data_IF_070825570531
#
_entry.id   IF_070825570531
#
_cell.length_a   1.000
_cell.length_b   1.000
_cell.length_c   1.000
_cell.angle_alpha   90.00
_cell.angle_beta   90.00
_cell.angle_gamma   90.00
#
_symmetry.space_group_name_H-M   'P 1'
#
loop_
_entity.id
_entity.type
_entity.pdbx_description
1 polymer ?
#
# COMPACT_ATOMS: atom_id res chain seq x y z
N UNK A 1 -3.67 27.99 -24.31
CA UNK A 1 -4.32 28.04 -26.09
C UNK A 1 -2.60 27.63 -26.76
N UNK A 2 -2.40 27.10 -27.69
CA UNK A 2 -1.14 26.83 -28.06
C UNK A 2 -1.24 27.79 -29.36
N UNK A 3 0.15 27.80 -29.44
CA UNK A 3 0.57 29.31 -30.86
C UNK A 3 0.06 28.62 -32.23
N UNK A 4 -0.02 27.51 -32.73
CA UNK A 4 -0.37 27.47 -33.88
C UNK A 4 -1.47 26.05 -33.93
N UNK A 5 -1.70 26.70 -35.03
CA UNK A 5 -3.55 25.69 -35.06
C UNK A 5 -3.73 24.43 -35.71
N UNK A 6 -1.73 23.84 -35.77
CA UNK A 6 -2.18 22.39 -36.39
C UNK A 6 -0.73 21.95 -35.51
N UNK A 7 -0.24 22.36 -34.42
CA UNK A 7 0.82 21.44 -33.55
C UNK A 7 0.38 20.43 -33.16
N UNK A 8 1.20 19.41 -33.26
CA UNK A 8 0.90 18.02 -32.92
C UNK A 8 1.24 18.55 -31.52
N UNK A 9 0.00 17.60 -30.07
CA UNK A 9 0.19 17.50 -28.83
C UNK A 9 1.59 16.54 -28.28
N UNK A 10 2.62 17.32 -27.77
CA UNK A 10 3.81 16.86 -27.66
C UNK A 10 3.81 16.54 -25.93
N UNK A 11 4.36 15.59 -25.49
CA UNK A 11 4.84 15.40 -24.41
C UNK A 11 5.27 16.06 -22.84
N UNK A 12 5.60 17.04 -23.82
CA UNK A 12 6.43 18.42 -23.19
C UNK A 12 5.10 19.51 -22.90
N UNK A 13 3.91 19.31 -23.87
CA UNK A 13 2.84 19.91 -23.40
C UNK A 13 2.22 19.65 -22.16
N UNK A 14 1.69 18.02 -22.27
CA UNK A 14 1.49 17.33 -21.01
C UNK A 14 2.13 17.51 -19.98
N UNK A 15 3.44 17.48 -19.20
CA UNK A 15 4.72 17.43 -18.47
C UNK A 15 4.51 19.25 -18.43
N UNK A 16 4.02 20.25 -19.06
CA UNK A 16 4.09 21.71 -18.60
C UNK A 16 2.78 21.98 -17.83
N UNK A 17 1.84 20.87 -18.47
CA UNK A 17 0.38 21.15 -17.62
C UNK A 17 0.62 20.61 -16.19
N UNK A 18 0.71 19.31 -15.93
CA UNK A 18 1.83 18.46 -14.58
C UNK A 18 2.41 19.58 -13.50
N UNK A 19 3.50 20.18 -14.38
CA UNK A 19 3.96 21.02 -13.73
C UNK A 19 3.55 22.57 -13.05
N UNK A 20 2.42 22.86 -14.02
CA UNK A 20 1.79 23.77 -13.19
C UNK A 20 0.39 24.07 -12.42
N UNK A 21 0.42 22.80 -11.99
CA UNK A 21 -0.80 22.10 -10.89
C UNK A 21 1.05 22.19 -9.44
N UNK A 22 1.26 22.17 -9.70
CA UNK A 22 2.95 21.83 -8.98
C UNK A 22 2.71 23.48 -8.20
N UNK A 23 2.39 24.57 -8.55
CA UNK A 23 2.20 25.98 -8.12
C UNK A 23 1.34 26.33 -8.10
N UNK A 24 0.31 25.35 -7.41
CA UNK A 24 -1.12 25.72 -7.22
C UNK A 24 -0.99 26.49 -5.57
N UNK A 25 -1.55 27.38 -5.17
CA UNK A 25 -1.73 27.96 -3.89
C UNK A 25 -2.64 27.41 -2.96
N UNK A 26 -1.80 26.39 -2.19
CA UNK A 26 -2.31 25.30 -1.20
C UNK A 26 -2.83 26.32 0.12
N UNK A 27 -3.90 25.64 0.93
CA UNK A 27 -3.81 26.38 2.38
C UNK A 27 -2.73 25.91 2.75
N UNK A 28 -2.45 27.26 3.60
CA UNK A 28 -0.99 27.41 4.93
C UNK A 28 -0.98 25.55 5.30
N UNK A 29 -0.13 25.23 5.32
CA UNK A 29 0.94 24.06 5.69
C UNK A 29 0.41 23.12 5.18
N UNK A 30 -0.01 22.76 3.83
CA UNK A 30 -0.24 21.78 3.19
C UNK A 30 0.52 21.89 1.41
N UNK A 31 1.28 20.84 1.26
CA UNK A 31 2.11 20.56 0.27
C UNK A 31 1.64 19.14 -0.89
N UNK A 32 1.62 19.34 -2.67
CA UNK A 32 1.44 19.05 -3.14
C UNK A 32 2.51 17.68 -3.29
N UNK A 33 1.74 16.61 -2.87
CA UNK A 33 2.77 15.17 -2.83
C UNK A 33 2.86 14.72 -4.44
N UNK A 34 1.40 14.28 -4.82
CA UNK A 34 1.13 13.57 -6.93
C UNK A 34 0.16 14.74 -7.33
N UNK A 35 0.24 14.77 -8.44
CA UNK A 35 -0.30 15.04 -9.85
C UNK A 35 -1.06 14.33 -10.65
N UNK A 36 -2.18 13.66 -10.41
CA UNK A 36 -2.45 12.68 -11.55
C UNK A 36 -3.21 13.03 -12.68
N UNK A 37 -2.82 13.14 -13.74
CA UNK A 37 -3.94 13.38 -15.25
C UNK A 37 -5.20 12.40 -15.09
N UNK A 38 -5.90 12.77 -14.84
CA UNK A 38 -7.34 11.96 -15.59
C UNK A 38 -7.45 12.31 -16.73
N UNK A 39 -8.53 12.75 -17.30
CA UNK A 39 -8.78 12.50 -18.57
C UNK A 39 -8.56 14.12 -19.62
N UNK A 40 -8.31 14.05 -20.72
CA UNK A 40 -7.99 14.70 -21.61
C UNK A 40 -8.94 15.66 -22.47
N UNK A 41 -9.15 16.59 -22.64
CA UNK A 41 -9.96 17.20 -23.72
C UNK A 41 -9.24 17.96 -24.56
N UNK A 42 -9.34 17.93 -26.31
CA UNK A 42 -8.68 18.71 -26.82
C UNK A 42 -9.94 18.66 -28.09
N UNK A 43 -10.13 20.14 -28.62
CA UNK A 43 -10.86 21.04 -28.87
C UNK A 43 -12.29 20.73 -28.55
N UNK A 44 -12.33 20.27 -27.78
CA UNK A 44 -13.93 19.96 -27.03
C UNK A 44 -14.32 18.28 -27.34
N UNK A 45 -13.57 17.45 -27.67
CA UNK A 45 -13.30 16.10 -27.60
C UNK A 45 -12.84 15.52 -26.38
N UNK A 46 -14.04 14.97 -25.21
CA UNK A 46 -13.81 14.79 -24.35
C UNK A 46 -13.26 12.90 -24.23
N UNK A 47 -12.89 12.57 -23.01
CA UNK A 47 -12.27 11.03 -22.43
C UNK A 47 -10.49 10.88 -22.89
N UNK A 48 -10.33 11.48 -23.33
CA UNK A 48 -8.89 11.04 -24.39
C UNK A 48 -7.76 10.47 -23.26
N UNK A 49 -7.48 9.39 -23.44
CA UNK A 49 -7.29 8.98 -22.31
C UNK A 49 -5.02 9.55 -22.82
N UNK A 50 -4.71 9.50 -23.61
CA UNK A 50 -3.37 10.15 -24.28
C UNK A 50 -3.49 10.73 -25.47
N UNK A 51 -3.33 12.18 -25.79
CA UNK A 51 -3.76 13.01 -26.54
C UNK A 51 -2.54 13.07 -27.19
N UNK A 52 -0.98 12.62 -27.17
CA UNK A 52 0.13 12.76 -27.73
C UNK A 52 -0.20 12.52 -29.16
N UNK A 53 0.28 13.19 -30.34
CA UNK A 53 -0.12 12.96 -31.49
C UNK A 53 -1.10 13.59 -31.94
N UNK A 54 -2.17 14.01 -31.34
CA UNK A 54 -3.24 14.54 -31.84
C UNK A 54 -2.59 16.24 -32.14
N UNK A 55 -4.01 16.50 -33.20
CA UNK A 55 -3.78 18.12 -33.31
C UNK A 55 -4.50 18.59 -32.65
N UNK A 56 -4.44 19.68 -31.93
CA UNK A 56 -5.37 20.47 -31.47
C UNK A 56 -4.80 22.12 -30.99
N UNK A 57 -5.66 23.19 -30.79
CA UNK A 57 -5.51 24.82 -30.43
C UNK A 57 -5.64 24.15 -29.09
N UNK A 58 -6.17 23.59 -28.57
CA UNK A 58 -7.00 23.89 -26.84
C UNK A 58 -6.72 22.52 -26.39
N UNK A 59 -5.88 21.71 -25.37
CA UNK A 59 -5.83 21.06 -24.46
C UNK A 59 -6.28 21.40 -23.32
N UNK A 60 -7.03 20.74 -22.75
CA UNK A 60 -8.13 20.83 -21.07
C UNK A 60 -7.56 19.26 -20.45
N UNK A 61 -7.03 19.52 -19.46
CA UNK A 61 -6.66 17.72 -18.63
C UNK A 61 -7.90 18.02 -16.98
N UNK A 62 -8.50 17.34 -16.55
CA UNK A 62 -8.44 17.52 -15.12
C UNK A 62 -7.73 16.45 -14.08
N UNK A 63 -7.24 16.86 -13.03
CA UNK A 63 -6.31 16.36 -12.08
C UNK A 63 -6.77 15.71 -11.31
N UNK A 64 -6.51 14.86 -10.57
CA UNK A 64 -6.74 13.97 -9.05
C UNK A 64 -5.26 14.70 -8.50
N UNK A 65 -5.38 15.49 -7.41
CA UNK A 65 -4.14 15.98 -7.03
C UNK A 65 -3.70 15.78 -5.32
N UNK A 66 -3.27 15.09 -4.79
CA UNK A 66 -3.03 14.89 -3.45
C UNK A 66 -1.89 15.46 -2.76
N UNK A 67 -2.98 15.90 -1.84
CA UNK A 67 -1.67 16.88 -0.67
C UNK A 67 -1.38 16.02 0.45
N UNK A 68 0.01 16.72 1.61
CA UNK A 68 -0.35 16.16 2.78
C UNK A 68 0.22 17.00 3.54
N UNK A 69 0.66 16.87 4.53
CA UNK A 69 0.93 18.05 5.74
C UNK A 69 2.12 18.09 5.82
N UNK A 70 2.79 19.58 5.56
CA UNK A 70 4.11 19.46 5.13
C UNK A 70 5.24 19.20 6.49
N UNK A 71 4.16 19.43 7.97
CA UNK A 71 5.10 19.01 9.15
C UNK A 71 4.75 17.78 9.17
N UNK A 72 4.36 17.06 8.96
CA UNK A 72 4.51 15.44 8.70
C UNK A 72 5.54 14.82 7.46
N UNK A 73 5.21 15.44 6.76
CA UNK A 73 6.17 15.24 5.72
C UNK A 73 7.87 15.38 5.66
N UNK A 74 8.06 16.56 6.58
CA UNK A 74 9.35 17.39 7.37
C UNK A 74 9.51 16.26 8.39
N UNK A 75 8.92 15.67 9.22
CA UNK A 75 9.40 14.98 10.29
C UNK A 75 9.97 13.74 9.94
N UNK A 76 9.03 12.83 8.22
CA UNK A 76 9.42 11.85 7.78
C UNK A 76 11.17 11.54 7.49
N UNK A 77 10.83 13.20 6.40
CA UNK A 77 12.23 13.33 6.17
C UNK A 77 13.63 13.74 7.10
N UNK A 78 13.12 14.03 8.43
CA UNK A 78 14.34 14.22 9.55
C UNK A 78 14.53 13.11 10.21
N UNK A 79 13.57 11.93 10.24
CA UNK A 79 14.19 11.11 10.72
C UNK A 79 15.02 10.08 9.89
N UNK A 80 14.43 10.00 8.52
CA UNK A 80 15.48 9.21 7.77
C UNK A 80 16.58 9.84 7.86
N UNK A 81 17.24 10.97 7.71
CA UNK A 81 18.16 11.90 7.75
C UNK A 81 19.21 11.38 8.99
N UNK A 82 18.22 11.63 10.37
CA UNK A 82 18.67 11.24 11.53
C UNK A 82 19.84 9.87 11.34
N UNK A 83 18.57 8.94 11.11
CA UNK A 83 19.36 7.44 10.94
C UNK A 83 20.53 7.37 9.71
N UNK A 84 20.69 8.74 9.06
CA UNK A 84 22.41 8.92 8.17
C UNK A 84 21.89 8.26 6.64
N UNK A 85 20.77 7.92 6.86
CA UNK A 85 19.91 7.96 5.27
C UNK A 85 19.77 9.12 4.13
N UNK A 86 19.78 9.48 3.13
CA UNK A 86 19.04 10.51 2.38
C UNK A 86 17.58 9.87 2.08
N UNK A 87 16.71 10.50 1.67
CA UNK A 87 15.35 10.92 1.20
C UNK A 87 15.72 10.56 -0.68
N UNK A 88 15.21 9.86 -1.47
CA UNK A 88 15.35 10.15 -2.49
C UNK A 88 14.05 10.34 -3.17
N UNK A 89 12.97 9.99 -2.91
CA UNK A 89 11.72 10.35 -3.08
C UNK A 89 10.42 10.22 -1.68
N UNK A 90 9.56 10.53 -2.26
CA UNK A 90 8.40 10.84 -1.15
C UNK A 90 6.97 9.81 -1.93
N UNK A 91 6.43 8.56 -1.53
CA UNK A 91 5.16 8.52 -2.24
C UNK A 91 4.04 7.90 -1.64
N UNK A 92 2.91 8.11 -1.67
CA UNK A 92 1.86 7.88 -1.02
C UNK A 92 1.67 6.46 -0.85
N UNK A 93 1.43 5.72 0.51
CA UNK A 93 1.07 4.18 0.95
C UNK A 93 0.61 3.78 0.05
N UNK A 94 -0.66 3.81 -0.02
CA UNK A 94 -1.49 3.17 -1.41
C UNK A 94 -0.90 3.03 -2.36
N UNK A 95 -0.42 4.21 -2.94
CA UNK A 95 0.44 4.02 -4.21
C UNK A 95 1.26 2.88 -4.37
N UNK A 96 2.36 3.05 -3.53
CA UNK A 96 3.16 1.30 -2.98
C UNK A 96 2.79 0.37 -2.88
N UNK A 97 2.02 0.33 -1.92
CA UNK A 97 0.94 -0.72 -1.82
C UNK A 97 0.10 -1.98 -3.50
N UNK A 98 -0.56 -0.82 -3.91
CA UNK A 98 -1.06 -1.31 -5.30
C UNK A 98 -0.18 -1.53 -6.36
N UNK A 99 1.26 -1.37 -6.37
CA UNK A 99 2.07 -1.70 -7.28
C UNK A 99 2.72 -3.20 -6.78
N UNK A 100 2.58 -3.04 -5.21
CA UNK A 100 2.95 -4.59 -4.73
C UNK A 100 2.03 -5.46 -5.10
N UNK A 101 0.59 -5.24 -4.95
CA UNK A 101 -0.51 -6.61 -4.70
C UNK A 101 -1.44 -6.55 -5.44
N UNK A 102 -1.57 -5.48 -6.52
CA UNK A 102 -2.68 -4.97 -7.84
C UNK A 102 -1.81 -5.58 -9.10
N UNK A 103 -2.56 -6.46 -10.22
CA UNK A 103 -2.02 -6.55 -11.79
C UNK A 103 -2.53 -5.78 -12.28
N UNK A 104 -1.98 -5.24 -13.76
CA UNK A 104 -2.64 -4.37 -14.62
C UNK A 104 -3.82 -4.23 -14.92
N UNK A 105 -3.94 -5.84 -14.69
CA UNK A 105 -5.52 -6.31 -15.48
C UNK A 105 -7.24 -5.81 -14.29
N UNK A 106 -6.43 -6.19 -13.05
CA UNK A 106 -7.33 -5.42 -11.84
C UNK A 106 -7.25 -3.92 -12.47
N UNK A 107 -6.10 -2.98 -12.26
CA UNK A 107 -5.90 -1.76 -12.52
C UNK A 107 -7.25 -1.38 -13.70
N UNK A 108 -6.56 -1.86 -14.98
CA UNK A 108 -7.81 -2.00 -15.82
C UNK A 108 -9.49 -1.98 -15.56
N UNK A 109 -9.71 -3.00 -14.81
CA UNK A 109 -11.08 -3.10 -15.42
C UNK A 109 -11.67 -2.53 -13.79
N UNK A 110 -10.77 -2.34 -12.92
CA UNK A 110 -11.43 -1.35 -11.80
C UNK A 110 -11.28 -1.82 -10.49
N UNK A 111 -11.15 -1.47 -9.36
CA UNK A 111 -10.30 -1.98 -8.70
C UNK A 111 -10.17 -1.03 -7.38
N UNK A 112 -11.04 -1.51 -5.85
CA UNK A 112 -10.44 -0.69 -4.58
C UNK A 112 -9.38 -1.55 -4.07
N UNK A 113 -8.29 -0.80 -4.15
CA UNK A 113 -7.17 -1.10 -2.95
C UNK A 113 -7.84 -0.47 -1.66
N UNK A 114 -7.40 -1.54 -0.61
CA UNK A 114 -7.56 -1.09 0.90
C UNK A 114 -6.68 -1.94 2.05
N UNK A 115 -6.10 -0.41 1.89
CA UNK A 115 -4.48 -1.23 2.87
C UNK A 115 -5.01 -0.76 4.43
N UNK A 116 -5.29 -2.33 4.96
CA UNK A 116 -6.01 -1.77 6.97
C UNK A 116 -4.50 -1.98 7.47
N UNK A 117 -3.97 -0.67 7.65
CA UNK A 117 -3.01 -0.46 8.90
C UNK A 117 -3.05 -1.08 10.16
N UNK A 118 -2.63 -0.88 10.93
CA UNK A 118 -2.50 -0.64 12.54
C UNK A 118 -3.37 0.67 13.14
N UNK A 119 -3.41 2.21 12.23
CA UNK A 119 -3.88 3.02 12.61
C UNK A 119 -4.91 4.14 11.61
N UNK A 120 -4.31 3.73 10.54
CA UNK A 120 -5.40 3.64 9.38
C UNK A 120 -5.88 3.03 8.42
N UNK A 121 -6.89 3.03 7.68
CA UNK A 121 -6.96 2.55 6.58
C UNK A 121 -7.02 3.48 5.35
N UNK A 122 -6.01 2.69 4.24
CA UNK A 122 -6.00 3.73 3.17
C UNK A 122 -7.03 2.89 1.76
N UNK A 123 -7.51 3.63 0.97
CA UNK A 123 -8.03 3.21 0.04
C UNK A 123 -7.51 4.32 -1.17
N UNK A 124 -7.55 2.99 -2.06
CA UNK A 124 -7.18 4.04 -3.71
C UNK A 124 -7.99 3.18 -4.40
N UNK A 125 -8.78 3.97 -4.94
CA UNK A 125 -9.88 3.30 -6.60
C UNK A 125 -9.24 3.07 -7.91
N UNK A 126 -8.99 2.68 -8.30
CA UNK A 126 -8.26 2.27 -9.84
C UNK A 126 -9.32 2.24 -10.99
N UNK A 127 -9.16 2.84 -11.94
CA UNK A 127 -10.44 2.41 -13.21
C UNK A 127 -9.65 2.80 -14.37
N UNK A 128 -9.25 1.97 -15.23
CA UNK A 128 -8.78 2.48 -16.74
C UNK A 128 -7.56 2.32 -16.36
N UNK A 129 -6.63 1.92 -15.10
CA UNK A 129 -5.28 2.05 -14.95
C UNK A 129 -5.13 2.83 -14.55
N UNK A 130 -6.01 4.10 -14.37
CA UNK A 130 -5.83 5.83 -13.70
C UNK A 130 -6.34 5.40 -12.10
N UNK A 131 -5.78 6.42 -11.41
CA UNK A 131 -6.59 6.79 -9.89
C UNK A 131 -7.46 7.44 -9.60
N UNK A 132 -8.26 7.14 -9.42
CA UNK A 132 -9.66 8.22 -9.29
C UNK A 132 -10.13 8.35 -7.94
N UNK A 133 -9.94 7.92 -7.33
CA UNK A 133 -9.99 8.17 -5.60
C UNK A 133 -9.02 7.65 -4.86
N UNK A 134 -8.55 8.56 -3.56
CA UNK A 134 -7.57 8.25 -2.28
C UNK A 134 -8.44 8.47 -1.57
N UNK A 135 -8.48 7.89 -0.43
CA UNK A 135 -9.20 8.34 0.80
C UNK A 135 -8.42 7.61 2.08
N UNK A 136 -8.30 8.21 3.21
CA UNK A 136 -7.77 7.85 4.41
C UNK A 136 -8.83 7.72 5.11
N UNK A 137 -9.26 6.75 5.64
CA UNK A 137 -10.31 6.56 7.50
C UNK A 137 -8.94 6.32 8.50
N UNK A 138 -9.34 7.35 9.31
CA UNK A 138 -8.26 7.52 10.34
C UNK A 138 -8.29 6.27 11.70
N UNK A 139 -9.05 5.07 11.73
CA UNK A 139 -8.44 4.28 12.27
C UNK A 139 -8.48 2.97 11.78
N UNK A 140 -7.53 1.57 12.46
CA UNK A 140 -7.36 0.52 11.55
C UNK A 140 -7.47 -0.75 12.38
N UNK A 141 -6.41 -1.37 12.70
CA UNK A 141 -6.14 -2.73 13.66
C UNK A 141 -6.29 -2.31 14.84
N UNK A 142 -5.48 -1.53 15.49
CA UNK A 142 -5.45 -0.78 16.52
C UNK A 142 -6.70 -0.19 17.25
N UNK A 143 -7.77 -0.03 16.86
CA UNK A 143 -9.18 0.15 17.29
C UNK A 143 -10.05 -0.93 17.63
N UNK A 144 -9.90 -1.97 16.51
CA UNK A 144 -10.04 -3.40 17.26
C UNK A 144 -9.17 -3.72 18.16
N UNK A 145 -8.15 -3.50 18.58
CA UNK A 145 -7.16 -4.14 19.93
C UNK A 145 -7.86 -3.59 21.49
N UNK A 146 -8.09 -1.88 21.01
CA UNK A 146 -8.75 -1.00 21.97
C UNK A 146 -10.18 -2.10 22.27
N UNK A 147 -10.81 -2.46 21.62
CA UNK A 147 -12.74 -3.21 21.94
C UNK A 147 -12.10 -4.40 22.56
N UNK A 148 -11.46 -5.06 22.12
CA UNK A 148 -10.66 -6.54 22.52
C UNK A 148 -10.39 -5.96 24.13
N UNK A 149 -9.28 -4.93 24.59
CA UNK A 149 -8.93 -4.70 25.62
C UNK A 149 -10.60 -4.08 26.79
N UNK A 150 -11.59 -3.21 25.77
CA UNK A 150 -12.37 -2.76 26.74
C UNK A 150 -13.55 -3.99 26.84
N UNK A 151 -14.20 -4.83 25.82
CA UNK A 151 -14.80 -6.01 26.47
C UNK A 151 -14.61 -6.89 26.49
N UNK A 152 -13.11 -7.51 26.83
CA UNK A 152 -12.40 -8.40 27.81
C UNK A 152 -11.82 -7.82 28.89
N UNK A 153 -11.72 -6.74 29.01
CA UNK A 153 -11.38 -6.09 30.64
C UNK A 153 -9.69 -6.61 30.47
N UNK A 154 -9.11 -6.83 29.67
CA UNK A 154 -7.61 -7.02 29.45
C UNK A 154 -6.51 -5.95 29.26
N UNK A 155 -5.47 -6.49 29.22
CA UNK A 155 -3.87 -5.21 28.67
C UNK A 155 -4.25 -5.04 27.46
N UNK A 156 -3.71 -4.37 26.97
CA UNK A 156 -3.27 -3.88 25.64
C UNK A 156 -2.74 -4.89 25.04
N UNK A 157 -1.56 -5.19 25.29
CA UNK A 157 -0.73 -5.93 24.54
C UNK A 157 -1.28 -7.84 24.85
N UNK A 158 -1.79 -8.42 25.96
CA UNK A 158 -2.77 -9.28 25.97
C UNK A 158 -4.40 -9.21 24.71
N UNK A 159 -4.46 -7.74 24.62
CA UNK A 159 -5.85 -7.87 23.87
C UNK A 159 -5.32 -8.16 21.90
N UNK A 160 -4.02 -6.98 21.87
CA UNK A 160 -3.55 -7.62 20.57
C UNK A 160 -3.08 -9.09 20.16
N UNK A 161 -2.35 -10.17 21.06
CA UNK A 161 -2.17 -10.87 21.58
C UNK A 161 -3.76 -11.90 20.90
N UNK A 162 -4.48 -11.80 21.44
CA UNK A 162 -6.07 -12.33 21.35
C UNK A 162 -6.21 -12.64 19.95
N UNK A 163 -5.93 -10.86 19.78
CA UNK A 163 -6.43 -10.41 18.19
C UNK A 163 -5.60 -11.33 16.89
N UNK A 164 -4.78 -11.36 17.24
CA UNK A 164 -3.79 -12.22 16.18
C UNK A 164 -3.73 -13.60 16.31
N UNK A 165 -4.27 -14.46 17.66
CA UNK A 165 -4.14 -15.53 17.84
C UNK A 165 -5.19 -16.41 17.39
N UNK A 166 -6.17 -15.67 17.98
CA UNK A 166 -7.57 -16.04 17.93
C UNK A 166 -8.69 -15.49 17.40
N UNK A 167 -8.58 -14.35 16.44
CA UNK A 167 -9.74 -13.16 16.07
C UNK A 167 -10.01 -14.02 14.73
N UNK A 168 -10.96 -13.62 14.37
CA UNK A 168 -11.74 -13.64 13.57
C UNK A 168 -12.73 -13.13 13.19
N UNK A 169 -12.68 -12.44 11.63
CA UNK A 169 -13.85 -11.35 11.26
C UNK A 169 -15.76 -12.27 11.43
N UNK A 170 -15.69 -13.66 11.25
CA UNK A 170 -16.61 -13.87 11.36
C UNK A 170 -17.28 -15.16 12.87
N UNK A 171 -18.56 -14.86 13.24
CA UNK A 171 -18.93 -15.82 14.58
C UNK A 171 -19.01 -16.36 13.70
N UNK A 172 -19.93 -16.79 12.95
CA UNK A 172 -20.74 -17.90 12.19
C UNK A 172 -19.20 -18.81 11.74
N UNK A 173 -18.40 -18.76 11.74
CA UNK A 173 -16.85 -19.47 11.20
C UNK A 173 -16.16 -20.41 12.61
N UNK A 174 -16.52 -19.79 13.62
CA UNK A 174 -16.46 -20.51 15.11
C UNK A 174 -17.37 -21.53 15.56
N UNK A 175 -17.00 -22.65 15.10
CA UNK A 175 -17.69 -23.93 15.17
C UNK A 175 -17.99 -24.35 16.29
N UNK A 176 -16.60 -24.79 17.59
CA UNK A 176 -16.68 -24.29 18.71
C UNK A 176 -16.06 -23.50 19.91
N UNK A 177 -16.91 -23.60 20.82
CA UNK A 177 -16.48 -22.12 21.50
C UNK A 177 -15.75 -22.03 22.52
N UNK A 178 -14.47 -22.15 22.18
CA UNK A 178 -13.10 -22.53 23.08
C UNK A 178 -13.08 -21.84 23.98
N UNK A 179 -12.47 -21.80 25.40
CA UNK A 179 -12.25 -21.10 26.32
C UNK A 179 -10.81 -20.68 26.42
N UNK A 180 -10.79 -19.26 25.90
CA UNK A 180 -8.88 -18.84 26.07
C UNK A 180 -8.57 -18.22 27.63
N UNK A 181 -7.56 -19.43 28.34
CA UNK A 181 -6.97 -18.70 29.40
C UNK A 181 -6.10 -17.81 29.15
N UNK A 182 -6.24 -16.59 30.02
CA UNK A 182 -4.99 -15.14 29.75
C UNK A 182 -4.77 -15.48 31.05
N UNK A 183 -3.23 -15.50 31.25
CA UNK A 183 -2.52 -15.16 33.14
C UNK A 183 -3.00 -14.09 33.31
N UNK A 184 -3.29 -13.70 34.32
CA UNK A 184 -3.27 -13.09 35.63
C UNK A 184 -2.29 -12.05 35.38
N UNK A 185 -2.62 -10.69 36.13
CA UNK A 185 -1.39 -9.81 36.85
C UNK A 185 -1.01 -10.63 38.33
N UNK A 186 0.27 -10.47 38.67
CA UNK A 186 1.00 -10.86 39.96
C UNK A 186 -0.01 -10.97 41.07
N UNK A 187 -0.18 -12.04 41.52
CA UNK A 187 -1.65 -12.31 42.34
C UNK A 187 -2.94 -12.46 42.35
N UNK A 188 -3.23 -12.10 40.65
CA UNK A 188 -4.85 -12.35 40.37
C UNK A 188 -4.89 -13.65 39.55
N UNK A 189 -5.92 -14.47 39.51
CA UNK A 189 -6.41 -15.59 38.91
C UNK A 189 -6.38 -15.65 37.79
N UNK A 190 -6.13 -16.46 36.65
CA UNK A 190 -6.39 -16.20 35.26
C UNK A 190 -7.76 -16.28 34.51
N UNK A 191 -8.02 -15.33 34.12
CA UNK A 191 -9.22 -14.77 33.39
C UNK A 191 -9.44 -15.98 31.85
N UNK A 192 -10.45 -16.14 31.74
CA UNK A 192 -10.95 -16.96 30.92
C UNK A 192 -12.25 -15.90 29.88
N UNK A 193 -11.88 -16.14 28.91
CA UNK A 193 -12.51 -15.70 27.36
C UNK A 193 -13.26 -16.82 26.37
N UNK A 194 -14.68 -16.66 26.13
CA UNK A 194 -15.01 -17.51 25.18
C UNK A 194 -14.11 -16.55 23.71
N UNK A 195 -13.91 -17.58 23.00
CA UNK A 195 -13.38 -17.32 21.50
C UNK A 195 -14.58 -16.77 21.15
N UNK A 196 -16.13 -16.91 21.06
CA UNK A 196 -16.93 -16.32 20.39
C UNK A 196 -17.19 -14.66 20.77
N UNK A 197 -17.30 -14.80 21.70
CA UNK A 197 -16.97 -13.18 22.32
C UNK A 197 -16.35 -12.45 21.98
N UNK A 198 -15.00 -12.65 21.72
CA UNK A 198 -13.92 -12.25 21.41
C UNK A 198 -13.97 -11.77 19.73
N UNK A 199 -14.64 -13.12 18.88
CA UNK A 199 -14.99 -12.99 17.89
C UNK A 199 -16.29 -11.85 17.38
N UNK A 200 -16.65 -11.87 18.21
CA UNK A 200 -18.30 -10.67 18.40
C UNK A 200 -17.80 -9.36 17.65
N UNK A 201 -17.10 -9.21 19.24
CA UNK A 201 -16.51 -7.80 19.51
C UNK A 201 -15.35 -7.95 18.26
N UNK A 202 -14.85 -8.30 17.82
CA UNK A 202 -13.99 -8.32 16.40
C UNK A 202 -14.69 -7.62 15.05
N UNK A 203 -15.38 -8.86 14.83
CA UNK A 203 -16.43 -8.75 13.78
C UNK A 203 -17.78 -7.92 13.96
N UNK A 204 -17.86 -7.05 14.57
CA UNK A 204 -18.79 -5.51 14.62
C UNK A 204 -17.91 -4.32 14.59
N UNK A 205 -16.85 -4.58 14.93
CA UNK A 205 -15.58 -3.33 14.25
C UNK A 205 -15.37 -3.27 12.67
N UNK A 206 -15.32 -4.57 12.49
CA UNK A 206 -14.87 -4.46 11.37
C UNK A 206 -16.00 -4.59 10.22
N UNK A 207 -16.97 -4.79 10.71
CA UNK A 207 -18.64 -4.34 10.11
C UNK A 207 -18.55 -3.11 9.79
N UNK A 208 -18.39 -1.73 11.35
CA UNK A 208 -18.06 -0.84 11.12
C UNK A 208 -16.81 -0.04 9.82
N UNK A 209 -15.85 -0.67 10.00
CA UNK A 209 -15.06 -0.54 8.95
C UNK A 209 -15.17 -0.21 7.49
N UNK A 210 -15.74 -1.39 7.51
CA UNK A 210 -15.97 -1.92 6.37
C UNK A 210 -17.55 -0.71 5.69
N UNK A 211 -18.69 -0.38 6.61
CA UNK A 211 -19.51 0.88 6.59
C UNK A 211 -18.56 1.76 5.84
N UNK A 212 -17.45 2.36 6.50
CA UNK A 212 -17.03 3.37 6.04
C UNK A 212 -16.09 3.05 5.27
N UNK A 213 -15.60 1.76 4.45
CA UNK A 213 -14.88 1.58 3.11
C UNK A 213 -15.87 1.91 2.13
N UNK A 214 -17.10 1.61 2.06
CA UNK A 214 -18.09 1.00 1.13
C UNK A 214 -18.72 2.67 0.79
N UNK A 215 -19.07 3.37 2.23
CA UNK A 215 -19.26 4.78 1.94
C UNK A 215 -17.71 5.78 0.94
N UNK A 216 -16.61 5.49 1.37
CA UNK A 216 -15.75 6.10 0.58
C UNK A 216 -16.01 5.44 -0.98
N UNK A 217 -15.90 4.48 -1.52
CA UNK A 217 -15.81 3.63 -2.78
C UNK A 217 -16.87 4.20 -3.42
N UNK A 218 -18.64 4.48 -2.50
CA UNK A 218 -19.52 5.46 -2.95
C UNK A 218 -19.28 6.56 -3.17
N UNK A 219 -18.69 7.08 -2.63
CA UNK A 219 -18.19 8.31 -2.79
C UNK A 219 -17.26 9.36 -3.95
N UNK A 220 -16.61 8.21 -4.15
CA UNK A 220 -15.52 7.94 -5.51
C UNK A 220 -16.61 8.24 -7.16
N UNK A 221 -17.72 7.37 -6.66
CA UNK A 221 -18.55 7.10 -7.90
C UNK A 221 -18.22 6.53 -8.80
N UNK A 222 -17.37 5.53 -8.38
CA UNK A 222 -16.99 3.90 -9.34
C UNK A 222 -17.41 3.04 -8.72
N UNK A 223 -18.22 2.91 -7.66
CA UNK A 223 -19.16 1.81 -6.92
C UNK A 223 -19.32 0.38 -8.26
N UNK A 224 -19.77 0.81 -9.04
CA UNK A 224 -20.44 0.41 -9.98
C UNK A 224 -19.78 -0.09 -11.36
N UNK A 225 -18.44 -0.03 -11.60
CA UNK A 225 -17.30 0.48 -12.11
C UNK A 225 -16.07 -0.60 -11.80
N UNK A 226 -16.66 -0.90 -10.36
CA UNK A 226 -15.39 -2.16 -10.28
C UNK A 226 -15.11 -3.81 -10.18
N UNK A 227 -14.99 -3.86 -10.89
CA UNK A 227 -15.33 -5.33 -11.85
C UNK A 227 -13.93 -6.65 -11.04
N UNK A 228 -13.01 -5.86 -10.84
CA UNK A 228 -11.88 -6.12 -9.91
C UNK A 228 -12.04 -6.58 -8.12
N UNK A 229 -13.43 -6.15 -8.07
CA UNK A 229 -13.95 -5.75 -7.12
C UNK A 229 -13.07 -5.35 -5.53
N UNK A 230 -13.08 -5.48 -4.44
CA UNK A 230 -12.15 -5.05 -3.56
C UNK A 230 -11.22 -6.04 -2.77
N UNK A 231 -9.50 -5.75 -3.04
CA UNK A 231 -8.36 -6.06 -2.79
C UNK A 231 -8.07 -5.57 -1.38
N UNK A 232 -7.65 -6.56 0.13
CA UNK A 232 -7.44 -5.69 1.25
C UNK A 232 -5.75 -6.65 1.07
N UNK A 233 -4.98 -5.44 1.75
CA UNK A 233 -3.70 -6.01 2.00
C UNK A 233 -3.32 -5.10 3.78
N UNK A 234 -2.52 -5.26 3.92
CA UNK A 234 -2.06 -4.60 5.17
C UNK A 234 -2.42 -5.36 6.54
N UNK A 235 -1.79 -4.85 7.52
CA UNK A 235 -1.79 -6.10 9.07
C UNK A 235 -2.69 -6.93 8.84
N UNK A 236 -3.97 -5.92 8.89
CA UNK A 236 -5.64 -5.99 9.61
C UNK A 236 -5.92 -7.24 8.01
N UNK A 237 -5.92 -7.35 7.22
CA UNK A 237 -6.02 -8.22 6.02
C UNK A 237 -5.90 -9.78 6.33
N UNK A 238 -5.45 -9.65 7.28
CA UNK A 238 -4.49 -10.96 7.88
C UNK A 238 -5.68 -11.84 8.87
N UNK A 239 -6.70 -10.80 9.82
CA UNK A 239 -7.57 -11.63 9.88
C UNK A 239 -8.55 -12.40 9.75
N UNK A 240 -8.66 -13.97 10.30
CA UNK A 240 -9.32 -15.05 9.91
C UNK A 240 -10.70 -14.53 9.16
N UNK A 241 -10.95 -15.33 8.07
CA UNK A 241 -12.17 -15.25 7.45
C UNK A 241 -12.51 -13.20 7.49
N UNK A 242 -11.13 -12.52 6.90
CA UNK A 242 -11.89 -11.28 6.71
C UNK A 242 -12.58 -11.13 5.35
N UNK A 243 -11.79 -12.12 3.97
CA UNK A 243 -12.44 -12.02 2.71
C UNK A 243 -13.96 -12.37 2.89
N UNK A 244 -14.16 -13.42 3.88
CA UNK A 244 -15.77 -13.78 3.60
C UNK A 244 -16.21 -13.02 4.17
N UNK A 245 -16.33 -12.42 5.41
CA UNK A 245 -17.01 -11.12 6.06
C UNK A 245 -17.38 -9.50 4.90
N UNK A 246 -16.29 -9.26 4.07
CA UNK A 246 -15.94 -8.30 3.19
C UNK A 246 -16.86 -8.73 2.56
N UNK A 247 -16.83 -9.72 1.40
CA UNK A 247 -17.68 -10.33 0.26
C UNK A 247 -19.31 -10.19 0.66
N UNK A 248 -19.39 -10.79 2.02
CA UNK A 248 -21.17 -10.90 2.40
C UNK A 248 -21.55 -9.42 3.14
N UNK A 249 -20.37 -8.59 3.67
CA UNK A 249 -20.84 -7.13 3.84
C UNK A 249 -21.20 -6.30 2.59
N UNK A 250 -20.13 -6.17 2.07
CA UNK A 250 -19.98 -5.85 0.81
C UNK A 250 -21.38 -5.79 -0.56
N UNK A 251 -21.18 -7.08 -0.56
CA UNK A 251 -21.95 -8.11 -2.09
C UNK A 251 -21.05 -7.80 -3.34
N UNK A 252 -19.61 -7.35 -3.07
CA UNK A 252 -18.63 -7.31 -3.93
C UNK A 252 -17.52 -8.56 -3.76
N UNK A 253 -16.78 -9.00 -5.06
CA UNK A 253 -16.09 -9.48 -4.98
C UNK A 253 -14.36 -9.38 -4.39
N UNK A 254 -13.66 -10.03 -3.18
CA UNK A 254 -13.08 -9.34 -2.21
C UNK A 254 -11.81 -10.46 -2.33
N UNK A 255 -10.47 -10.13 -2.43
CA UNK A 255 -9.50 -10.78 -2.17
C UNK A 255 -8.58 -10.40 -1.09
N UNK A 256 -7.28 -10.70 -0.50
CA UNK A 256 -6.15 -10.64 0.01
C UNK A 256 -5.29 -10.24 -0.95
N UNK A 257 -4.86 -9.34 -0.98
CA UNK A 257 -3.64 -8.80 -1.30
C UNK A 257 -2.16 -9.58 -1.02
N UNK A 258 -1.13 -10.21 -1.17
CA UNK A 258 -0.11 -10.75 -1.18
C UNK A 258 0.61 -10.08 -2.43
N UNK A 259 1.85 -9.29 -2.08
CA UNK A 259 3.30 -8.90 -2.39
C UNK A 259 4.20 -9.50 -3.16
N UNK A 260 3.89 -11.48 -2.92
CA UNK A 260 4.32 -12.06 -3.41
C UNK A 260 4.42 -12.13 -4.60
N UNK A 261 3.22 -11.85 -5.14
CA UNK A 261 2.22 -12.05 -6.61
C UNK A 261 3.43 -11.30 -7.94
N UNK A 262 4.19 -10.33 -7.14
CA UNK A 262 4.94 -9.60 -7.78
C UNK A 262 6.46 -9.49 -7.89
N UNK A 263 6.70 -10.49 -6.96
CA UNK A 263 7.90 -10.53 -6.08
C UNK A 263 8.79 -12.05 -7.38
N UNK A 264 10.05 -11.92 -7.69
CA UNK A 264 10.56 -13.53 -8.59
C UNK A 264 11.05 -14.05 -7.25
N UNK A 265 11.34 -15.69 -7.90
CA UNK A 265 11.42 -16.80 -6.88
C UNK A 265 12.57 -16.34 -5.95
N UNK A 266 12.96 -17.22 -4.91
CA UNK A 266 13.78 -17.75 -3.82
C UNK A 266 13.51 -15.95 -2.91
N UNK A 267 12.40 -15.14 -2.70
CA UNK A 267 12.18 -14.39 -1.12
C UNK A 267 12.14 -15.23 0.06
N UNK A 268 12.02 -15.19 0.67
CA UNK A 268 11.73 -15.53 1.80
C UNK A 268 10.29 -15.48 2.32
N UNK A 269 9.84 -16.51 2.35
CA UNK A 269 8.24 -16.84 2.62
C UNK A 269 7.58 -15.46 3.91
N UNK A 270 7.92 -15.12 4.62
CA UNK A 270 7.47 -13.75 5.67
C UNK A 270 7.59 -12.82 4.72
N UNK A 271 8.08 -12.59 3.74
CA UNK A 271 8.08 -11.33 2.77
C UNK A 271 6.80 -11.28 1.98
N UNK A 272 6.19 -12.22 1.65
CA UNK A 272 5.21 -12.23 1.30
C UNK A 272 3.61 -12.04 1.95
N UNK A 273 3.66 -11.81 3.17
CA UNK A 273 3.02 -11.35 3.67
C UNK A 273 2.62 -9.93 3.35
N UNK A 274 0.80 -9.39 3.72
CA UNK A 274 0.44 -8.63 3.50
C UNK A 274 0.91 -7.51 4.25
N UNK A 275 1.65 -7.57 5.53
CA UNK A 275 2.04 -6.52 6.06
C UNK A 275 3.27 -5.97 5.61
N UNK A 276 3.75 -6.04 4.66
CA UNK A 276 5.21 -5.87 3.60
C UNK A 276 4.84 -5.17 2.53
N UNK A 277 3.35 -5.51 2.19
CA UNK A 277 3.35 -4.99 0.79
C UNK A 277 3.66 -3.48 0.30
N UNK A 278 3.47 -2.29 1.11
CA UNK A 278 4.02 -0.91 1.22
C UNK A 278 5.90 -0.80 1.03
N UNK A 279 6.20 -1.91 1.54
CA UNK A 279 7.57 -1.62 2.04
C UNK A 279 8.18 -2.36 0.73
N UNK A 280 7.47 -3.51 0.08
CA UNK A 280 7.98 -3.84 -1.38
C UNK A 280 7.62 -3.13 -2.44
N UNK A 281 6.36 -2.34 -2.55
CA UNK A 281 6.28 -1.59 -3.16
C UNK A 281 6.88 -0.19 -3.22
N UNK A 282 7.56 0.31 -2.84
CA UNK A 282 8.46 1.17 -2.13
C UNK A 282 9.39 0.70 -2.85
N UNK A 283 10.22 -0.57 -2.95
CA UNK A 283 11.56 -1.30 -3.67
C UNK A 283 11.22 -1.30 -4.81
N UNK A 284 10.11 -1.55 -5.37
CA UNK A 284 9.53 -1.78 -7.04
C UNK A 284 9.65 -0.53 -7.81
N UNK A 285 8.95 0.44 -6.64
CA UNK A 285 9.45 2.21 -7.52
C UNK A 285 10.34 2.61 -7.03
N UNK A 286 11.45 2.05 -6.62
CA UNK A 286 12.59 2.98 -6.88
C UNK A 286 13.23 2.36 -7.05
N UNK A 287 13.58 0.91 -7.71
CA UNK A 287 14.21 0.49 -8.91
C UNK A 287 13.22 0.51 -10.01
N UNK A 288 12.50 0.56 -10.57
CA UNK A 288 11.68 1.42 -11.74
C UNK A 288 12.46 2.50 -11.94
N UNK A 289 12.12 3.67 -10.95
CA UNK A 289 12.92 4.87 -11.20
C UNK A 289 14.79 4.58 -11.64
N UNK A 290 15.30 3.75 -10.65
CA UNK A 290 16.95 3.52 -11.02
C UNK A 290 17.16 3.04 -12.72
N UNK A 291 16.05 1.96 -12.78
CA UNK A 291 16.49 1.75 -14.70
C UNK A 291 16.12 2.70 -14.99
N UNK A 292 15.03 3.42 -15.34
CA UNK A 292 14.39 4.76 -16.31
C UNK A 292 15.82 5.72 -16.08
N UNK A 293 16.40 6.21 -14.84
CA UNK A 293 17.92 6.94 -14.88
C UNK A 293 19.45 6.15 -15.11
N UNK A 294 18.89 5.44 -15.82
CA UNK A 294 20.24 4.29 -16.40
C UNK A 294 20.42 4.51 -18.01
N UNK A 295 20.95 5.94 -18.48
CA UNK A 295 21.25 6.23 -19.63
C UNK A 295 21.04 4.88 -20.39
N UNK A 296 20.36 4.56 -21.20
CA UNK A 296 20.56 3.86 -22.80
C UNK A 296 21.78 3.71 -23.20
N UNK A 297 22.80 2.99 -22.94
CA UNK A 297 24.45 2.60 -24.42
C UNK A 297 23.47 2.29 -25.41
N UNK A 298 23.89 3.66 -25.97
CA UNK A 298 23.88 3.94 -27.79
C UNK A 298 25.21 2.50 -27.66
N UNK A 299 24.65 1.48 -28.02
CA UNK A 299 24.82 0.05 -29.61
C UNK A 299 25.51 1.24 -30.38
N UNK A 300 26.74 1.84 -30.45
CA UNK A 300 27.31 2.06 -31.76
C UNK A 300 27.95 0.76 -32.21
N UNK A 301 27.09 -0.13 -33.28
CA UNK A 301 27.71 -0.65 -34.46
C UNK A 301 29.13 0.11 -35.03
N UNK A 302 30.58 -0.62 -34.52
CA UNK A 302 31.70 -0.43 -35.17
C UNK A 302 31.91 -1.57 -35.59
N UNK A 303 31.97 -2.21 -36.74
CA UNK A 303 32.69 -3.27 -37.09
C UNK A 303 34.19 -3.20 -36.96
N UNK A 304 35.09 -4.23 -36.75
CA UNK A 304 36.27 -4.55 -37.27
C UNK A 304 37.31 -4.09 -36.15
N UNK A 305 37.47 -5.21 -35.85
CA UNK A 305 39.44 -6.33 -35.41
C UNK A 305 39.29 -6.13 -33.81
N UNK A 306 40.03 -7.80 -34.04
CA UNK A 306 40.19 -8.04 -32.91
C UNK A 306 41.49 -7.53 -33.11
N UNK A 307 42.13 -8.59 -31.85
CA UNK A 307 42.64 -9.26 -30.84
C UNK A 307 43.38 -9.08 -29.54
N UNK A 308 42.62 -9.44 -28.42
CA UNK A 308 43.05 -10.60 -27.43
C UNK A 308 44.48 -9.70 -26.50
N UNK A 309 45.05 -10.26 -24.95
CA UNK A 309 43.60 -10.48 -23.76
C UNK A 309 44.69 -9.67 -22.67
N UNK A 310 44.38 -9.37 -21.78
CA UNK A 310 44.34 -9.37 -20.60
C UNK A 310 43.71 -8.79 -19.21
N UNK A 311 43.43 -9.97 -18.11
CA UNK A 311 43.37 -9.10 -16.70
C UNK A 311 42.11 -8.69 -16.13
N UNK A 312 41.30 -9.66 -15.55
CA UNK A 312 40.75 -9.20 -14.50
C UNK A 312 40.63 -7.81 -13.75
N UNK A 313 39.45 -7.01 -13.62
CA UNK A 313 39.69 -6.15 -12.16
C UNK A 313 38.16 -6.13 -11.81
N UNK A 314 37.35 -6.84 -11.36
CA UNK A 314 36.59 -5.99 -10.09
C UNK A 314 35.01 -5.53 -10.59
N UNK A 315 34.37 -6.39 -10.54
CA UNK A 315 32.12 -5.94 -10.35
C UNK A 315 32.57 -5.19 -9.42
N UNK A 316 32.18 -3.56 -9.59
CA UNK A 316 31.42 -3.07 -8.29
C UNK A 316 30.49 -2.48 -9.09
N UNK A 317 29.60 -2.78 -8.56
CA UNK A 317 27.80 -2.54 -8.83
C UNK A 317 26.80 -3.10 -8.10
N UNK A 318 26.85 -4.61 -7.83
CA UNK A 318 25.48 -4.69 -7.11
C UNK A 318 25.80 -5.37 -5.15
N UNK A 319 27.13 -4.81 -5.16
CA UNK A 319 27.30 -4.95 -3.44
C UNK A 319 26.28 -4.46 -2.61
N UNK A 320 26.40 -2.52 -3.30
CA UNK A 320 25.19 -2.07 -1.43
C UNK A 320 23.88 -2.48 -1.80
N UNK A 321 23.31 -3.04 -2.85
CA UNK A 321 21.86 -3.37 -2.65
C UNK A 321 21.24 -5.18 -1.96
N UNK A 322 22.47 -5.77 -2.11
CA UNK A 322 22.56 -6.74 -1.60
C UNK A 322 22.24 -6.84 0.09
N UNK A 323 23.69 -5.71 0.16
CA UNK A 323 23.78 -5.02 1.91
C UNK A 323 22.66 -4.77 2.23
N UNK A 324 21.42 -3.81 1.79
CA UNK A 324 20.37 -2.94 1.77
C UNK A 324 19.21 -4.45 2.30
N UNK A 325 19.40 -5.51 1.24
CA UNK A 325 18.39 -6.60 0.88
C UNK A 325 18.63 -6.87 2.55
N UNK A 326 19.72 -7.27 2.71
CA UNK A 326 20.10 -9.00 3.75
C UNK A 326 20.21 -7.90 4.97
N UNK A 327 20.50 -6.44 5.20
CA UNK A 327 19.97 -5.89 6.31
C UNK A 327 18.68 -5.59 6.77
N UNK A 328 17.69 -5.64 5.69
CA UNK A 328 16.15 -5.70 5.82
C UNK A 328 15.49 -6.87 6.06
N UNK A 329 15.98 -7.65 5.58
CA UNK A 329 15.89 -9.78 5.84
C UNK A 329 16.58 -9.52 7.76
N UNK A 330 17.40 -9.25 8.29
CA UNK A 330 18.02 -9.61 9.54
C UNK A 330 16.98 -8.84 10.22
N UNK A 331 16.66 -7.44 9.41
CA UNK A 331 15.08 -6.81 10.82
C UNK A 331 14.19 -7.61 10.76
N UNK A 332 13.69 -8.35 9.77
CA UNK A 332 12.35 -8.75 9.39
C UNK A 332 12.58 -9.94 10.61
N UNK A 333 13.94 -10.97 10.30
CA UNK A 333 13.97 -11.73 11.40
C UNK A 333 14.28 -11.78 12.75
N UNK A 334 14.68 -10.82 13.01
CA UNK A 334 14.51 -9.89 14.60
C UNK A 334 12.94 -9.79 15.48
N UNK A 335 12.05 -10.50 14.79
CA UNK A 335 10.77 -10.42 15.54
C UNK A 335 11.29 -11.43 16.63
N UNK A 336 10.76 -10.39 18.13
CA UNK A 336 10.56 -10.61 19.41
C UNK A 336 10.14 -12.23 19.38
N UNK A 337 10.70 -13.09 20.32
CA UNK A 337 10.27 -14.08 20.31
C UNK A 337 8.63 -14.36 21.21
N UNK A 338 7.90 -14.58 20.66
CA UNK A 338 6.47 -14.21 20.68
C UNK A 338 5.96 -15.52 21.71
N UNK A 339 6.98 -16.51 22.23
CA UNK A 339 6.84 -17.83 22.88
C UNK A 339 6.44 -17.96 24.11
N UNK A 340 5.42 -17.96 24.29
CA UNK A 340 4.72 -17.81 25.69
C UNK A 340 5.18 -19.30 26.70
N UNK A 341 5.48 -20.11 26.20
CA UNK A 341 5.59 -21.76 27.12
C UNK A 341 7.60 -21.65 27.53
N UNK A 342 8.25 -20.83 27.36
CA UNK A 342 9.07 -20.97 28.03
C UNK A 342 8.87 -20.54 29.51
N UNK A 343 8.78 -21.91 30.05
CA UNK A 343 8.81 -22.02 31.90
C UNK A 343 10.12 -22.06 31.96
N UNK A 344 10.51 -20.99 32.87
CA UNK A 344 11.53 -20.83 33.68
C UNK A 344 12.19 -21.86 34.56
N UNK A 345 12.51 -22.87 34.37
CA UNK A 345 13.23 -24.34 35.74
C UNK A 345 13.56 -23.05 37.38
N UNK A 346 12.63 -22.93 38.01
CA UNK A 346 12.98 -22.66 39.60
C UNK A 346 14.05 -23.33 39.68
N UNK A 347 15.07 -22.64 40.17
CA UNK A 347 16.20 -22.73 41.42
C UNK A 347 16.42 -21.91 42.17
#
# INVERSE_FOLDING_TARGET
MRDNDHSEISQRDISRLVNDMYKLVLPPGDKILHVFPQEYTVDSEQGIIDPVGMCGVKLEVNFHIVTGQHTAITNIQRCIERAGMKVADLTLEPIASADAVLSEEEKMAGVALVDIGGGTTDITVFQEGLIRHTAVIPFGGNVITSDIKEGCTVMQPQAEKLKIKYGSAMVSEVFDNRIIAIPGIRGHEHKEISEKNLVRIIQARMEELLDYILWEIRRSGYDRKLIGGIVFTGGGALLRNMEKLAAYHTGMSCRIGLPSDNLAHGYHESVGSPIYSTGIGLLLLGLEEMNMSSPAEVQQENAGNEPAPSNATEQTGSGWINRAVYRFMQWIEAEPDLDFNRRNPVN
#
